data_IF_760211221177
#
_entry.id   IF_760211221177
#
_cell.length_a   1.000
_cell.length_b   1.000
_cell.length_c   1.000
_cell.angle_alpha   90.00
_cell.angle_beta   90.00
_cell.angle_gamma   90.00
#
_symmetry.space_group_name_H-M   'P 1'
#
loop_
_entity.id
_entity.type
_entity.pdbx_description
1 polymer ?
#
# COMPACT_ATOMS: atom_id res chain seq x y z
N UNK A 1 2.03 -45.13 -13.12
CA UNK A 1 3.00 -44.58 -13.44
C UNK A 1 2.69 -43.26 -12.47
N UNK A 2 3.05 -43.23 -11.22
CA UNK A 2 2.65 -42.33 -9.95
C UNK A 2 4.28 -41.58 -10.05
N UNK A 3 3.82 -40.30 -10.73
CA UNK A 3 4.72 -38.86 -10.90
C UNK A 3 4.02 -38.42 -9.08
N UNK A 4 5.20 -38.82 -8.42
CA UNK A 4 5.22 -38.48 -6.76
C UNK A 4 5.19 -37.12 -7.08
N UNK A 5 4.66 -35.83 -6.39
CA UNK A 5 4.59 -34.60 -6.45
C UNK A 5 5.82 -34.06 -5.76
N UNK A 6 6.47 -32.94 -6.11
CA UNK A 6 7.56 -32.31 -6.05
C UNK A 6 7.18 -31.87 -4.49
N UNK A 7 8.40 -32.36 -3.20
CA UNK A 7 8.28 -32.23 -1.95
C UNK A 7 7.62 -30.88 -1.52
N UNK A 8 6.01 -31.39 -0.77
CA UNK A 8 5.05 -30.57 -0.37
C UNK A 8 5.49 -29.39 0.25
N UNK A 9 7.40 -29.17 0.60
CA UNK A 9 7.85 -28.47 1.56
C UNK A 9 8.65 -27.33 0.08
N UNK A 10 8.88 -27.64 -0.94
CA UNK A 10 9.49 -26.72 -1.60
C UNK A 10 8.44 -25.93 -2.29
N UNK A 11 7.50 -26.70 -2.59
CA UNK A 11 6.14 -25.99 -3.30
C UNK A 11 5.00 -24.88 -2.29
N UNK A 12 5.31 -25.14 -0.74
CA UNK A 12 5.16 -24.00 1.10
C UNK A 12 6.01 -23.35 0.29
N UNK A 13 7.49 -23.69 0.65
CA UNK A 13 8.52 -22.52 0.62
C UNK A 13 8.37 -20.98 -1.20
N UNK A 14 7.35 -21.81 -1.70
CA UNK A 14 7.43 -21.26 -3.65
C UNK A 14 6.83 -20.48 -3.19
N UNK A 15 5.93 -20.39 -2.74
CA UNK A 15 4.13 -19.45 -2.16
C UNK A 15 4.98 -18.56 -1.31
N UNK A 16 5.30 -18.85 0.01
CA UNK A 16 5.21 -18.19 1.21
C UNK A 16 6.35 -17.28 0.67
N UNK A 17 7.73 -17.38 -0.02
CA UNK A 17 8.44 -16.64 0.10
C UNK A 17 8.48 -15.28 -0.57
N UNK A 18 7.36 -14.89 -1.65
CA UNK A 18 7.14 -14.16 -2.38
C UNK A 18 6.07 -13.50 -1.40
N UNK A 19 5.27 -14.20 -0.54
CA UNK A 19 3.95 -13.37 0.14
C UNK A 19 4.45 -12.64 1.22
N UNK A 20 5.85 -13.43 1.74
CA UNK A 20 6.97 -13.03 2.95
C UNK A 20 7.53 -12.12 2.80
N UNK A 21 8.18 -11.51 1.34
CA UNK A 21 9.24 -10.72 0.94
C UNK A 21 7.93 -8.97 0.51
N UNK A 22 6.65 -9.46 0.19
CA UNK A 22 5.53 -8.46 -0.14
C UNK A 22 5.20 -8.49 1.32
N UNK A 23 5.19 -8.56 2.40
CA UNK A 23 4.83 -8.37 3.71
C UNK A 23 5.64 -7.78 4.17
N UNK A 24 7.22 -7.96 4.09
CA UNK A 24 8.42 -7.16 4.80
C UNK A 24 8.30 -5.58 4.47
N UNK A 25 7.63 -4.94 3.45
CA UNK A 25 7.86 -4.02 3.13
C UNK A 25 6.95 -2.66 4.67
N UNK A 26 5.99 -3.47 5.17
CA UNK A 26 5.75 -2.61 6.45
C UNK A 26 6.34 -2.37 7.20
N UNK A 27 6.90 -3.32 7.83
CA UNK A 27 8.29 -2.93 8.77
C UNK A 27 9.04 -2.61 8.28
N UNK A 28 10.00 -2.51 6.77
CA UNK A 28 11.08 -1.67 6.66
C UNK A 28 10.28 0.08 6.94
N UNK A 29 9.35 0.50 6.40
CA UNK A 29 8.98 1.36 6.03
C UNK A 29 9.13 2.02 7.80
N UNK A 30 8.17 1.13 8.16
CA UNK A 30 8.22 1.56 9.84
C UNK A 30 9.52 2.08 10.62
N UNK A 31 10.85 1.26 10.40
CA UNK A 31 12.15 1.50 10.38
C UNK A 31 12.52 2.37 9.87
N UNK A 32 12.43 2.86 8.90
CA UNK A 32 12.79 4.36 7.78
C UNK A 32 12.01 5.35 8.69
N UNK A 33 10.89 5.13 8.93
CA UNK A 33 10.32 6.77 9.37
C UNK A 33 10.67 6.85 10.80
N UNK A 34 11.00 6.10 11.48
CA UNK A 34 11.72 5.78 12.95
C UNK A 34 13.01 6.55 12.47
N UNK A 35 13.70 5.80 11.71
CA UNK A 35 14.98 6.63 11.29
C UNK A 35 15.29 8.11 11.39
N UNK A 36 14.25 8.55 10.09
CA UNK A 36 13.97 9.79 9.68
C UNK A 36 13.69 10.83 10.92
N UNK A 37 12.74 9.98 11.51
CA UNK A 37 12.32 11.06 12.90
C UNK A 37 13.64 11.07 13.66
N UNK A 38 14.41 10.30 14.05
CA UNK A 38 15.68 9.96 14.89
C UNK A 38 16.38 11.26 14.56
N UNK A 39 17.11 11.97 13.69
CA UNK A 39 17.48 12.77 12.98
C UNK A 39 17.08 14.28 13.18
N UNK A 40 15.73 14.35 13.43
CA UNK A 40 15.60 15.58 14.01
C UNK A 40 15.80 16.04 15.11
N UNK A 41 16.75 17.18 15.21
CA UNK A 41 17.16 18.21 16.64
C UNK A 41 16.03 18.63 17.24
N UNK A 42 15.86 18.65 18.41
CA UNK A 42 15.40 18.70 19.87
C UNK A 42 13.78 18.36 19.85
N UNK A 43 13.34 17.87 20.96
CA UNK A 43 12.16 17.37 21.62
C UNK A 43 11.16 18.04 20.66
N UNK A 44 10.70 19.11 20.37
CA UNK A 44 9.39 20.07 20.20
C UNK A 44 9.23 19.66 18.51
N UNK A 45 10.39 19.34 17.80
CA UNK A 45 10.42 19.12 16.61
C UNK A 45 10.23 17.59 16.43
N UNK A 46 10.42 16.76 16.87
CA UNK A 46 10.16 15.37 17.02
C UNK A 46 8.53 15.10 17.21
N UNK A 47 8.04 15.92 18.34
CA UNK A 47 6.94 15.73 18.90
C UNK A 47 5.60 16.37 17.72
N UNK A 48 6.17 17.12 17.02
CA UNK A 48 4.86 18.19 15.84
C UNK A 48 5.08 17.46 14.83
N UNK A 49 6.76 16.58 14.53
CA UNK A 49 6.19 15.57 13.43
C UNK A 49 5.59 14.07 13.94
N UNK A 50 6.07 13.46 14.54
CA UNK A 50 4.63 12.82 15.15
C UNK A 50 4.03 13.17 15.08
N UNK A 51 3.15 14.16 15.67
CA UNK A 51 1.43 14.67 15.22
C UNK A 51 1.06 14.48 13.99
N UNK A 52 2.05 15.03 12.97
CA UNK A 52 1.86 14.94 11.27
C UNK A 52 2.03 13.56 10.69
N UNK A 53 2.85 12.77 11.37
CA UNK A 53 2.86 11.48 10.70
C UNK A 53 2.02 10.83 11.18
N UNK A 54 1.20 10.42 12.61
CA UNK A 54 0.05 10.10 12.79
C UNK A 54 -1.27 10.24 12.22
N UNK A 55 -1.38 12.12 12.02
CA UNK A 55 -2.24 12.69 10.87
C UNK A 55 -2.36 11.59 9.29
N UNK A 56 -0.86 11.55 8.84
CA UNK A 56 -1.08 11.39 7.80
C UNK A 56 -0.95 9.84 7.47
N UNK A 57 -0.88 9.35 8.50
CA UNK A 57 -1.06 7.72 8.94
C UNK A 57 -2.39 6.83 8.99
N UNK A 58 -3.27 7.98 9.66
CA UNK A 58 -4.40 7.92 9.88
C UNK A 58 -5.60 8.46 8.68
N UNK A 59 -4.85 8.87 7.87
CA UNK A 59 -5.55 9.41 6.43
C UNK A 59 -5.59 8.36 5.88
N UNK A 60 -3.97 8.22 5.52
CA UNK A 60 -3.61 6.66 4.18
C UNK A 60 -4.31 5.23 4.27
N UNK A 61 -4.76 5.18 5.79
CA UNK A 61 -5.23 3.80 6.00
C UNK A 61 -6.46 3.92 6.07
N UNK A 62 -7.01 4.87 6.06
CA UNK A 62 -8.48 5.12 5.87
C UNK A 62 -8.80 4.89 4.51
N UNK A 63 -8.05 5.55 3.83
CA UNK A 63 -8.26 4.78 1.92
C UNK A 63 -8.14 3.11 1.97
N UNK A 64 -7.61 2.70 2.97
CA UNK A 64 -7.05 1.32 2.57
C UNK A 64 -8.18 0.27 2.14
N UNK A 65 -9.51 0.62 2.13
CA UNK A 65 -10.70 -0.15 1.68
C UNK A 65 -10.70 0.00 0.48
N UNK A 66 -10.18 1.24 -0.58
CA UNK A 66 -9.73 1.43 -2.13
C UNK A 66 -8.68 -0.22 -2.54
N UNK A 67 -7.93 0.24 -1.73
CA UNK A 67 -7.02 -1.00 -2.47
C UNK A 67 -8.03 -2.72 -1.88
N UNK A 68 -8.58 -2.67 -0.57
CA UNK A 68 -9.38 -4.03 -0.94
C UNK A 68 -10.25 -4.20 -1.86
N UNK A 69 -11.14 -3.25 -2.34
CA UNK A 69 -11.84 -2.92 -3.10
C UNK A 69 -11.98 -2.95 -5.01
N UNK A 70 -10.57 -2.29 -5.21
CA UNK A 70 -10.13 -2.71 -6.20
C UNK A 70 -9.47 -3.95 -6.44
N UNK A 71 -8.39 -4.39 -5.73
CA UNK A 71 -8.47 -6.09 -5.39
C UNK A 71 -9.67 -6.97 -5.54
N UNK A 72 -10.48 -7.03 -5.26
CA UNK A 72 -11.86 -7.97 -5.39
C UNK A 72 -12.70 -7.82 -6.65
N UNK A 73 -12.40 -6.77 -7.37
CA UNK A 73 -12.92 -6.52 -8.52
C UNK A 73 -12.15 -6.78 -9.74
N UNK A 74 -10.45 -6.99 -9.64
CA UNK A 74 -9.62 -7.27 -10.67
C UNK A 74 -9.70 -8.89 -10.14
N UNK A 75 -9.89 -9.49 -9.03
CA UNK A 75 -9.85 -10.74 -8.89
C UNK A 75 -11.61 -11.61 -9.72
N UNK A 76 -12.15 -10.91 -9.86
CA UNK A 76 -13.41 -10.89 -10.17
C UNK A 76 -13.44 -10.84 -12.30
N UNK A 77 -13.02 -9.62 -12.50
CA UNK A 77 -12.16 -9.86 -13.98
C UNK A 77 -11.29 -10.72 -14.33
N UNK A 78 -10.45 -10.92 -13.70
CA UNK A 78 -9.24 -12.01 -13.96
C UNK A 78 -10.21 -13.71 -13.53
N UNK A 79 -10.95 -14.13 -12.71
CA UNK A 79 -11.79 -14.95 -12.77
C UNK A 79 -12.85 -15.10 -14.24
N UNK A 80 -13.49 -14.16 -14.62
CA UNK A 80 -13.83 -14.01 -15.80
C UNK A 80 -13.41 -13.96 -17.23
N UNK A 81 -12.01 -13.97 -17.06
CA UNK A 81 -11.31 -13.63 -18.41
C UNK A 81 -11.52 -12.90 -19.33
N UNK A 82 -12.16 -11.65 -18.78
CA UNK A 82 -12.56 -10.27 -19.69
C UNK A 82 -11.20 -9.69 -19.33
N UNK A 83 -10.60 -9.25 -20.29
CA UNK A 83 -9.20 -8.80 -20.84
C UNK A 83 -9.76 -7.24 -20.59
N UNK A 84 -10.49 -6.53 -21.06
CA UNK A 84 -10.91 -5.51 -21.42
C UNK A 84 -11.45 -4.83 -19.91
N UNK A 85 -12.44 -5.60 -19.07
CA UNK A 85 -12.83 -5.49 -17.62
C UNK A 85 -11.53 -5.23 -16.92
N UNK A 86 -10.61 -6.14 -16.99
CA UNK A 86 -9.10 -6.07 -16.41
C UNK A 86 -8.64 -4.33 -16.38
N UNK A 87 -8.55 -4.18 -17.68
CA UNK A 87 -7.58 -2.63 -18.08
C UNK A 87 -8.60 -1.70 -17.59
N UNK A 88 -10.26 -2.11 -17.37
CA UNK A 88 -10.90 -1.02 -16.76
C UNK A 88 -10.89 -0.71 -15.32
N UNK A 89 -11.06 -1.78 -14.73
CA UNK A 89 -10.78 -1.75 -13.48
C UNK A 89 -9.42 -1.03 -12.72
N UNK A 90 -8.63 -1.33 -13.54
CA UNK A 90 -7.13 -0.46 -13.59
C UNK A 90 -7.41 0.84 -13.81
N UNK A 91 -8.06 1.41 -15.33
CA UNK A 91 -7.82 2.41 -15.56
C UNK A 91 -8.89 3.33 -14.31
N UNK A 92 -9.72 2.56 -13.85
CA UNK A 92 -10.49 3.76 -12.68
C UNK A 92 -10.01 3.37 -11.72
N UNK A 93 -9.18 2.71 -11.52
CA UNK A 93 -8.14 2.95 -9.85
C UNK A 93 -7.42 3.91 -10.25
N UNK A 94 -6.64 3.92 -11.08
CA UNK A 94 -5.63 5.04 -11.38
C UNK A 94 -6.30 6.43 -11.57
N UNK A 95 -7.19 6.60 -12.32
CA UNK A 95 -8.16 7.65 -12.18
C UNK A 95 -9.08 8.00 -10.55
N UNK A 96 -9.05 7.19 -9.84
CA UNK A 96 -9.74 7.50 -8.46
C UNK A 96 -8.13 7.69 -7.81
N UNK A 97 -7.37 6.98 -7.88
CA UNK A 97 -6.17 7.22 -6.83
C UNK A 97 -5.57 8.47 -7.04
N UNK A 98 -5.92 9.08 -8.68
CA UNK A 98 -5.24 10.48 -9.15
C UNK A 98 -6.16 11.43 -8.67
N UNK A 99 -7.83 11.22 -8.73
CA UNK A 99 -8.19 12.61 -8.08
C UNK A 99 -8.13 12.58 -6.97
N UNK A 100 -8.16 11.50 -5.45
CA UNK A 100 -7.92 11.62 -4.23
C UNK A 100 -6.65 12.42 -3.90
N UNK A 101 -5.04 12.30 -4.88
CA UNK A 101 -4.09 12.42 -4.50
C UNK A 101 -4.12 13.84 -4.72
N UNK A 102 -4.82 14.29 -5.81
CA UNK A 102 -4.95 15.70 -6.33
C UNK A 102 -6.16 16.65 -5.02
N UNK A 103 -6.62 16.13 -4.95
CA UNK A 103 -7.70 16.61 -3.66
C UNK A 103 -6.90 17.03 -2.65
N UNK A 104 -6.03 15.75 -1.70
CA UNK A 104 -5.61 15.73 -0.93
C UNK A 104 -4.02 16.65 -0.64
N UNK A 105 -3.47 17.30 -2.28
CA UNK A 105 -2.59 17.96 -2.45
C UNK A 105 -3.23 19.31 -2.31
N UNK A 106 -4.16 19.71 -2.84
CA UNK A 106 -5.28 21.16 -2.58
C UNK A 106 -5.48 21.34 -1.55
N UNK A 107 -5.62 20.12 -0.48
CA UNK A 107 -6.22 20.69 0.96
C UNK A 107 -4.86 20.82 2.03
N UNK A 108 -3.78 20.09 1.40
CA UNK A 108 -2.78 20.70 1.57
C UNK A 108 -1.80 21.95 1.51
N UNK A 109 -2.14 22.38 0.48
CA UNK A 109 -1.48 24.02 0.22
C UNK A 109 -2.09 25.02 1.39
N UNK A 110 -3.29 25.04 2.35
CA UNK A 110 -3.19 25.62 3.13
C UNK A 110 -2.72 25.78 4.34
N UNK A 111 -2.09 24.08 4.67
CA UNK A 111 -1.19 23.73 5.10
C UNK A 111 0.40 24.37 5.51
N UNK A 112 0.87 24.53 4.14
CA UNK A 112 2.06 24.57 3.41
C UNK A 112 2.52 26.06 3.76
N UNK A 113 1.28 26.68 3.37
CA UNK A 113 1.21 28.43 3.56
C UNK A 113 1.80 29.15 2.27
N UNK A 114 1.19 28.72 1.16
CA UNK A 114 0.83 29.49 -0.09
C UNK A 114 -0.35 30.59 0.50
#
# INVERSE_FOLDING_TARGET
MDTAPASPHRRLWALALPILLTNLTTPIVGLTDTAVMGHLDGPVHLGAVSVGAMIFTFVAWSFGFLRMGTTALTAQALGSNDAAEERAVLARGLAVAGAIGAVLLVLSLPITGA
#
